data_IF_473338896971
#
_entry.id   IF_473338896971
#
_cell.length_a   1.000
_cell.length_b   1.000
_cell.length_c   1.000
_cell.angle_alpha   90.00
_cell.angle_beta   90.00
_cell.angle_gamma   90.00
#
_symmetry.space_group_name_H-M   'P 1'
#
loop_
_entity.id
_entity.type
_entity.pdbx_description
1 polymer ?
#
# COMPACT_ATOMS: atom_id res chain seq x y z
N UNK A 1 -5.70 -21.95 -2.11
CA UNK A 1 -6.31 -20.66 -1.56
C UNK A 1 -5.46 -20.30 -0.39
N UNK A 2 -5.07 -21.02 0.35
CA UNK A 2 -4.50 -21.08 1.79
C UNK A 2 -3.02 -20.32 1.14
N UNK A 3 -2.03 -20.31 0.11
CA UNK A 3 -0.80 -19.75 -0.29
C UNK A 3 -1.29 -18.09 0.04
N UNK A 4 -2.47 -17.92 -0.86
CA UNK A 4 -2.50 -16.76 -1.27
C UNK A 4 -2.86 -15.69 -0.01
N UNK A 5 -3.41 -16.12 0.69
CA UNK A 5 -3.69 -15.77 2.48
C UNK A 5 -2.31 -15.62 2.66
N UNK A 6 -1.26 -16.10 2.88
CA UNK A 6 0.04 -16.11 3.83
C UNK A 6 0.83 -15.41 2.70
N UNK A 7 1.36 -15.08 1.66
CA UNK A 7 2.09 -14.43 0.64
C UNK A 7 1.53 -13.24 0.11
N UNK A 8 0.07 -12.73 0.60
CA UNK A 8 0.14 -11.14 0.09
C UNK A 8 0.11 -10.70 1.53
N UNK A 9 0.29 -9.33 1.59
CA UNK A 9 0.30 -7.86 2.13
C UNK A 9 -0.69 -7.95 3.33
N UNK A 10 -1.33 -7.87 4.68
CA UNK A 10 -2.56 -7.43 4.80
C UNK A 10 -2.23 -5.84 4.98
N UNK A 11 -3.76 -5.33 4.96
CA UNK A 11 -3.61 -3.50 4.99
C UNK A 11 -3.47 -3.05 6.42
N UNK A 12 -3.08 -4.14 7.48
CA UNK A 12 -2.49 -3.99 8.84
C UNK A 12 -1.73 -4.61 9.45
N UNK A 13 -0.67 -4.73 8.29
CA UNK A 13 0.89 -5.12 8.68
C UNK A 13 1.71 -4.17 9.17
N UNK A 14 2.58 -4.20 10.09
CA UNK A 14 3.55 -3.43 10.58
C UNK A 14 4.99 -3.14 9.43
N UNK A 15 5.56 -1.44 9.71
CA UNK A 15 6.64 -1.96 8.51
C UNK A 15 7.77 -3.34 8.90
N UNK A 16 7.94 -3.73 9.76
CA UNK A 16 8.77 -4.89 9.72
C UNK A 16 8.23 -6.08 9.01
N UNK A 17 6.58 -6.30 9.35
CA UNK A 17 6.34 -7.22 8.93
C UNK A 17 5.99 -7.20 7.22
N UNK A 18 5.88 -5.63 6.49
CA UNK A 18 5.85 -5.58 5.24
C UNK A 18 7.18 -6.01 4.62
N UNK A 19 8.41 -5.39 5.70
CA UNK A 19 9.88 -5.82 4.65
C UNK A 19 9.74 -7.30 4.72
N UNK A 20 9.59 -8.34 6.08
CA UNK A 20 9.95 -9.00 5.56
C UNK A 20 8.94 -10.34 4.92
N UNK A 21 7.93 -9.74 4.22
CA UNK A 21 7.32 -10.37 3.08
C UNK A 21 7.84 -10.00 1.99
N UNK A 22 8.13 -8.54 1.93
CA UNK A 22 8.72 -8.16 0.49
C UNK A 22 10.48 -9.12 0.66
N UNK A 23 11.26 -9.40 1.42
CA UNK A 23 12.63 -9.90 1.70
C UNK A 23 12.05 -11.57 0.58
N UNK A 24 10.77 -12.55 1.35
CA UNK A 24 10.99 -13.34 1.19
C UNK A 24 9.99 -13.18 -0.19
N UNK A 25 10.61 -12.39 -0.99
CA UNK A 25 9.93 -12.55 -2.16
C UNK A 25 10.99 -12.14 -3.16
N UNK A 26 12.19 -11.71 -2.88
CA UNK A 26 13.42 -11.08 -3.27
C UNK A 26 13.66 -9.61 -3.45
N UNK A 27 12.48 -9.14 -3.17
CA UNK A 27 12.21 -7.64 -3.08
C UNK A 27 12.89 -6.90 -1.81
N UNK A 28 13.36 -5.31 -1.68
CA UNK A 28 13.95 -4.94 -0.74
C UNK A 28 12.82 -3.59 -0.20
N UNK A 29 13.83 -3.31 0.55
CA UNK A 29 12.54 -1.58 1.08
C UNK A 29 12.45 -0.76 0.34
N UNK A 30 13.17 -0.23 -0.75
CA UNK A 30 12.84 0.24 -1.61
C UNK A 30 12.00 -0.31 -2.79
N UNK A 31 11.70 -1.23 -3.35
CA UNK A 31 10.85 -2.04 -4.01
C UNK A 31 9.39 -2.11 -2.99
N UNK A 32 9.13 -1.68 -1.59
CA UNK A 32 7.91 -2.08 -0.74
C UNK A 32 8.04 -0.60 -0.74
N UNK A 33 8.79 0.28 -0.26
CA UNK A 33 8.30 1.92 -0.39
C UNK A 33 7.62 2.87 -2.03
N UNK A 34 7.67 1.78 -2.76
CA UNK A 34 8.12 2.40 -4.37
C UNK A 34 6.57 1.79 -5.03
N UNK A 35 6.16 0.46 -5.18
CA UNK A 35 5.35 -0.40 -5.18
C UNK A 35 4.18 -0.13 -4.69
N UNK A 36 4.42 0.35 -3.28
CA UNK A 36 2.99 0.95 -2.27
C UNK A 36 2.47 2.00 -3.49
N UNK A 37 3.58 2.94 -4.02
CA UNK A 37 2.94 4.10 -4.84
C UNK A 37 2.00 3.66 -5.73
N UNK A 38 1.65 1.88 -6.14
CA UNK A 38 0.43 2.10 -6.95
C UNK A 38 -0.83 2.20 -6.13
N UNK A 39 -1.04 2.41 -4.98
CA UNK A 39 -2.27 3.23 -4.42
C UNK A 39 -2.45 4.74 -4.23
N UNK A 40 -1.52 5.42 -5.90
CA UNK A 40 -2.03 6.50 -6.32
C UNK A 40 -3.62 6.33 -7.12
N UNK A 41 -3.74 5.22 -7.96
CA UNK A 41 -5.23 5.07 -7.94
C UNK A 41 -5.86 3.75 -7.79
N UNK A 42 -7.36 3.98 -8.13
CA UNK A 42 -8.42 2.85 -7.69
C UNK A 42 -8.82 3.27 -6.03
N UNK A 43 -9.65 2.13 -5.35
CA UNK A 43 -10.31 2.20 -4.74
C UNK A 43 -10.17 1.13 -3.04
N UNK A 44 -10.18 1.44 -2.29
CA UNK A 44 -10.55 0.77 -0.84
C UNK A 44 -11.64 0.45 -0.06
N UNK A 45 -11.99 -0.25 -0.03
CA UNK A 45 -13.46 -0.60 1.38
C UNK A 45 -12.95 0.09 2.87
N UNK A 46 -13.73 0.48 3.13
CA UNK A 46 -13.74 0.67 4.55
C UNK A 46 -13.07 -0.20 5.34
N UNK A 47 -13.72 -1.09 5.32
CA UNK A 47 -13.31 -2.71 6.27
C UNK A 47 -12.10 -2.96 6.26
N UNK A 48 -10.79 -2.65 5.19
CA UNK A 48 -9.57 -2.67 4.97
C UNK A 48 -8.69 -1.43 5.68
N UNK A 49 -9.59 -0.42 6.50
CA UNK A 49 -8.41 0.27 7.40
C UNK A 49 -9.58 0.82 8.52
N UNK A 50 -10.63 -0.05 8.83
CA UNK A 50 -11.53 0.50 9.71
C UNK A 50 -10.78 0.43 11.22
N UNK A 51 -9.90 -0.40 11.29
CA UNK A 51 -8.64 -0.34 12.72
C UNK A 51 -8.70 1.29 12.90
N UNK A 52 -7.73 1.69 11.94
CA UNK A 52 -7.51 3.18 11.66
C UNK A 52 -8.45 4.36 12.30
N UNK A 53 -10.32 3.83 11.51
CA UNK A 53 -10.84 4.92 11.89
C UNK A 53 -11.60 4.72 13.67
N UNK A 54 -11.53 3.29 14.29
CA UNK A 54 -12.17 3.07 15.61
C UNK A 54 -11.40 2.20 16.26
N UNK A 55 -10.40 1.36 15.93
CA UNK A 55 -9.72 0.86 16.67
C UNK A 55 -8.31 1.32 17.26
N UNK A 56 -7.85 1.98 16.71
CA UNK A 56 -6.61 2.74 16.68
C UNK A 56 -6.47 3.42 18.26
N UNK A 57 -5.48 2.98 19.08
CA UNK A 57 -5.25 3.71 20.31
C UNK A 57 -5.52 5.58 20.67
N UNK A 58 -6.24 5.87 21.05
CA UNK A 58 -6.40 7.48 21.19
C UNK A 58 -5.50 8.06 22.15
N UNK A 59 -4.50 8.64 21.38
CA UNK A 59 -3.37 9.18 21.66
C UNK A 59 -2.13 8.88 23.51
N UNK A 60 -1.71 7.87 23.41
CA UNK A 60 -0.86 7.77 24.67
C UNK A 60 -0.99 6.08 25.12
N UNK A 61 0.37 5.83 25.15
CA UNK A 61 1.11 4.18 25.42
C UNK A 61 1.29 3.88 24.23
N UNK A 62 1.46 3.52 23.49
CA UNK A 62 2.34 2.05 22.60
C UNK A 62 3.07 2.33 21.91
N UNK A 63 4.65 1.95 22.55
CA UNK A 63 5.89 1.70 21.90
C UNK A 63 5.19 0.65 19.92
N UNK A 64 5.57 1.70 18.91
CA UNK A 64 5.58 0.96 18.33
C UNK A 64 4.18 1.46 16.81
N UNK A 65 3.98 2.24 17.13
CA UNK A 65 2.32 3.09 16.71
C UNK A 65 2.61 3.79 15.50
N UNK A 66 1.78 3.36 14.19
CA UNK A 66 2.13 4.73 12.62
C UNK A 66 1.17 5.37 13.07
N UNK A 67 1.53 6.45 12.67
CA UNK A 67 1.02 8.26 13.17
C UNK A 67 -0.60 7.85 12.78
N UNK A 68 -1.67 8.50 13.98
CA UNK A 68 -2.97 8.92 13.56
C UNK A 68 -3.16 9.05 12.28
N UNK A 69 -4.58 8.64 11.43
CA UNK A 69 -4.94 9.14 10.57
C UNK A 69 -4.95 10.93 11.16
N UNK A 70 -5.33 11.86 10.03
CA UNK A 70 -5.46 13.09 9.94
C UNK A 70 -6.96 13.14 10.65
N UNK A 71 -6.93 14.09 11.62
CA UNK A 71 -7.85 14.28 11.96
C UNK A 71 -9.84 14.36 11.68
N UNK A 72 -9.39 15.31 10.40
CA UNK A 72 -10.23 16.17 9.40
C UNK A 72 -10.58 15.31 8.83
N UNK A 73 -9.98 14.43 8.21
CA UNK A 73 -9.81 13.40 7.21
C UNK A 73 -11.10 12.59 7.75
N UNK A 74 -9.89 12.05 8.77
CA UNK A 74 -11.41 10.88 9.83
C UNK A 74 -12.27 11.10 9.96
N UNK A 75 -13.01 12.27 10.31
CA UNK A 75 -13.85 12.75 10.88
C UNK A 75 -14.68 12.46 9.45
N UNK A 76 -14.34 12.76 8.24
CA UNK A 76 -14.93 13.08 7.27
C UNK A 76 -15.58 11.46 6.84
N UNK A 77 -14.22 10.77 6.70
CA UNK A 77 -14.30 9.73 6.84
C UNK A 77 -15.61 8.79 7.43
N UNK A 78 -15.61 8.85 8.62
CA UNK A 78 -16.65 8.58 9.59
C UNK A 78 -17.80 8.74 9.48
N UNK A 79 -18.06 10.21 8.82
CA UNK A 79 -19.51 10.62 8.55
C UNK A 79 -19.83 10.42 7.62
N UNK A 80 -19.24 10.53 6.38
CA UNK A 80 -19.67 10.22 4.93
C UNK A 80 -19.37 9.54 4.08
N UNK A 81 -18.41 8.30 4.45
CA UNK A 81 -18.35 6.98 3.89
C UNK A 81 -17.98 6.07 4.81
N UNK A 82 -17.59 5.79 5.55
CA UNK A 82 -17.34 4.99 6.52
C UNK A 82 -17.87 4.89 7.79
N UNK A 83 -19.58 4.80 8.13
CA UNK A 83 -19.99 4.83 9.29
C UNK A 83 -19.76 3.54 10.02
N UNK A 84 -19.92 3.78 11.66
CA UNK A 84 -19.63 2.43 12.42
C UNK A 84 -21.25 1.39 12.09
N UNK A 85 -20.90 0.38 12.01
CA UNK A 85 -22.26 -0.70 11.47
C UNK A 85 -22.78 0.00 9.86
N UNK A 86 -22.10 0.89 9.46
CA UNK A 86 -22.95 1.05 8.13
C UNK A 86 -22.16 0.07 6.75
N UNK A 87 -22.76 0.32 5.54
CA UNK A 87 -22.55 -0.70 4.18
C UNK A 87 -20.65 0.26 4.52
N UNK A 88 -19.86 -1.43 3.78
CA UNK A 88 -18.92 -1.56 3.23
C UNK A 88 -18.55 -0.64 2.00
N UNK A 89 -18.61 0.32 2.56
CA UNK A 89 -18.66 1.74 1.32
C UNK A 89 -16.59 1.62 0.53
N UNK A 90 -16.57 1.84 -0.83
CA UNK A 90 -15.59 2.06 -1.37
C UNK A 90 -14.90 3.70 -1.16
N UNK A 91 -14.17 3.79 -0.89
CA UNK A 91 -13.37 5.09 -0.38
C UNK A 91 -12.04 5.26 -1.80
N UNK A 92 -11.33 6.52 -2.46
CA UNK A 92 -10.74 6.54 -3.16
C UNK A 92 -9.54 6.49 -2.18
N UNK A 93 -8.63 5.94 -2.43
CA UNK A 93 -7.09 5.68 -2.13
C UNK A 93 -6.36 6.44 -1.91
N UNK A 94 -6.45 7.54 -3.04
CA UNK A 94 -5.94 8.96 -3.61
C UNK A 94 -6.92 9.89 -3.67
N UNK A 95 -7.26 10.06 -2.44
CA UNK A 95 -8.50 11.53 -2.81
C UNK A 95 -8.04 12.77 -3.75
N UNK A 96 -9.07 12.64 -4.71
CA UNK A 96 -8.64 13.82 -5.47
C UNK A 96 -7.66 13.39 -6.52
N UNK A 97 -6.86 12.60 -6.73
CA UNK A 97 -6.06 11.93 -7.70
C UNK A 97 -6.22 10.66 -8.14
N UNK A 98 -7.12 9.86 -7.53
CA UNK A 98 -7.50 8.29 -7.46
C UNK A 98 -7.81 7.54 -8.88
N UNK A 99 -7.72 8.29 -10.17
CA UNK A 99 -7.86 8.07 -11.42
C UNK A 99 -6.57 8.58 -12.21
N UNK A 100 -5.27 9.21 -11.94
CA UNK A 100 -4.34 9.59 -12.04
C UNK A 100 -2.96 9.02 -11.44
N UNK A 101 -2.37 8.11 -12.38
CA UNK A 101 -1.11 7.59 -11.62
C UNK A 101 -0.22 8.73 -11.68
N UNK A 102 -0.11 8.79 -10.11
CA UNK A 102 1.04 10.26 -10.34
C UNK A 102 1.40 10.21 -8.45
N UNK A 103 2.14 11.15 -7.77
CA UNK A 103 2.80 11.26 -6.57
C UNK A 103 1.81 11.51 -5.38
N UNK A 104 0.51 11.89 -5.76
CA UNK A 104 -0.60 11.83 -4.84
C UNK A 104 -0.42 11.03 -3.68
N UNK A 105 -0.49 9.77 -3.91
CA UNK A 105 -0.17 9.45 -2.86
C UNK A 105 0.95 9.56 -1.64
N UNK A 106 2.56 9.87 -2.07
CA UNK A 106 2.98 10.10 -1.13
C UNK A 106 3.14 11.14 -0.60
N UNK A 107 2.22 12.49 -1.10
CA UNK A 107 1.82 13.34 -0.72
C UNK A 107 1.06 13.30 1.01
N UNK A 108 -0.34 12.33 0.20
CA UNK A 108 -0.74 11.81 1.41
C UNK A 108 -0.61 11.28 2.26
N UNK A 109 0.43 10.03 1.77
CA UNK A 109 1.27 9.42 3.30
C UNK A 109 2.11 10.37 3.76
N UNK A 110 2.41 11.22 3.76
CA UNK A 110 3.41 12.36 4.39
C UNK A 110 1.92 13.09 5.07
N UNK A 111 1.25 13.53 4.85
CA UNK A 111 0.33 13.98 5.26
C UNK A 111 -0.36 13.31 6.33
N UNK A 112 -0.07 12.39 7.18
CA UNK A 112 -1.05 11.33 7.46
C UNK A 112 -2.25 10.86 7.06
N UNK A 113 -2.83 11.13 5.98
CA UNK A 113 -3.86 10.92 4.98
C UNK A 113 -3.89 9.91 4.27
N UNK A 114 -3.20 8.92 3.81
CA UNK A 114 -3.18 7.36 3.73
C UNK A 114 -4.16 6.55 4.43
N UNK A 115 -5.01 5.48 3.60
CA UNK A 115 -6.17 4.98 4.23
C UNK A 115 -5.56 3.90 5.04
N UNK A 116 -4.51 3.03 4.55
CA UNK A 116 -4.02 1.73 5.15
C UNK A 116 -2.97 1.92 6.21
N UNK A 117 -2.91 0.75 7.45
CA UNK A 117 -1.98 0.96 8.37
C UNK A 117 -0.61 0.73 7.59
N UNK A 118 -0.71 -0.14 6.56
CA UNK A 118 0.49 -0.16 6.06
C UNK A 118 1.20 0.04 5.35
N UNK A 119 0.52 1.41 4.75
CA UNK A 119 0.63 2.54 3.99
C UNK A 119 1.51 3.87 5.03
N UNK A 120 0.64 4.04 6.26
CA UNK A 120 0.98 4.49 7.42
C UNK A 120 2.41 4.11 7.73
N UNK A 121 2.68 2.71 7.64
CA UNK A 121 3.86 2.24 8.26
C UNK A 121 5.23 2.55 7.74
N UNK A 122 5.00 3.27 5.95
CA UNK A 122 5.90 3.44 5.48
C UNK A 122 7.10 4.36 6.26
N UNK A 123 5.91 5.46 6.92
CA UNK A 123 7.03 6.92 7.34
C UNK A 123 6.83 6.89 8.71
N UNK A 124 7.16 5.36 9.57
CA UNK A 124 7.65 4.99 10.99
C UNK A 124 9.37 4.58 10.71
N UNK A 125 9.83 4.38 9.36
CA UNK A 125 11.12 3.93 9.17
C UNK A 125 11.46 5.54 8.56
N UNK A 126 12.73 5.76 8.97
CA UNK A 126 13.37 6.82 9.49
C UNK A 126 14.23 6.84 7.80
N UNK A 127 14.87 5.96 6.99
CA UNK A 127 15.49 6.25 5.51
C UNK A 127 14.41 6.25 4.76
N UNK A 128 13.18 5.25 4.72
CA UNK A 128 12.07 5.30 3.88
C UNK A 128 11.32 6.34 3.66
N UNK A 129 11.09 6.89 4.99
CA UNK A 129 10.64 8.52 5.26
C UNK A 129 11.37 9.50 4.68
N UNK A 130 12.60 9.51 4.63
CA UNK A 130 14.06 10.08 3.79
C UNK A 130 13.42 10.37 2.23
N UNK A 131 13.75 9.17 1.96
CA UNK A 131 13.51 8.89 -0.03
C UNK A 131 12.07 9.14 -0.08
N UNK A 132 11.09 9.11 0.09
CA UNK A 132 9.43 9.44 -0.10
C UNK A 132 9.78 10.76 -0.24
N UNK A 133 10.44 11.22 0.68
CA UNK A 133 10.45 13.28 1.01
C UNK A 133 11.13 13.64 0.32
N UNK A 134 12.18 13.12 -0.38
CA UNK A 134 12.72 13.11 -1.59
C UNK A 134 12.69 13.07 -2.76
N UNK A 135 11.87 12.21 -3.00
CA UNK A 135 11.34 11.65 -4.32
C UNK A 135 9.50 12.83 -4.48
N UNK A 136 9.04 13.12 -3.42
CA UNK A 136 8.13 14.14 -3.21
C UNK A 136 8.89 15.56 -3.98
N UNK A 137 9.98 15.99 -3.52
CA UNK A 137 10.23 17.06 -3.62
C UNK A 137 11.23 16.79 -5.28
N UNK A 138 11.43 15.77 -5.80
CA UNK A 138 11.70 16.06 -7.20
C UNK A 138 10.84 15.94 -8.46
N UNK A 139 11.10 16.40 -9.58
CA UNK A 139 10.58 16.14 -10.40
C UNK A 139 9.65 14.88 -10.66
N UNK A 140 8.15 14.80 -11.55
CA UNK A 140 7.65 13.74 -11.10
C UNK A 140 8.00 12.25 -12.18
N UNK A 141 8.97 12.76 -12.95
CA UNK A 141 9.31 12.18 -13.62
C UNK A 141 10.59 10.65 -12.78
N UNK A 142 10.89 11.09 -11.34
CA UNK A 142 11.72 10.13 -10.41
C UNK A 142 10.90 9.28 -10.02
N UNK A 143 9.59 9.55 -9.42
CA UNK A 143 8.65 8.80 -9.09
C UNK A 143 8.69 7.45 -9.88
N UNK A 144 8.28 7.86 -11.52
CA UNK A 144 7.79 7.13 -12.02
C UNK A 144 9.13 5.74 -13.02
N UNK A 145 10.53 6.51 -12.92
CA UNK A 145 11.59 5.89 -13.01
C UNK A 145 11.71 4.82 -11.37
N UNK A 146 11.58 4.83 -10.17
CA UNK A 146 12.04 4.39 -9.03
C UNK A 146 10.61 3.16 -9.45
N UNK A 147 9.41 3.85 -9.41
CA UNK A 147 8.56 2.64 -9.62
C UNK A 147 8.45 2.11 -10.75
N UNK A 148 8.60 2.17 -11.85
CA UNK A 148 8.89 1.18 -13.01
C UNK A 148 10.56 0.28 -12.95
N UNK A 149 11.35 0.57 -11.96
CA UNK A 149 12.66 -0.29 -11.52
C UNK A 149 11.40 -1.27 -10.80
N UNK A 150 10.68 -1.13 -9.76
CA UNK A 150 10.61 -1.52 -8.65
C UNK A 150 9.68 -2.85 -9.35
N UNK A 151 8.69 -2.26 -10.09
CA UNK A 151 7.57 -3.42 -11.12
C UNK A 151 8.55 -3.92 -11.96
N UNK A 152 9.48 -4.17 -12.39
CA UNK A 152 10.75 -4.78 -13.40
C UNK A 152 11.05 -6.13 -12.20
N UNK A 153 11.50 -5.57 -11.27
CA UNK A 153 11.84 -6.48 -10.36
C UNK A 153 10.97 -7.38 -9.93
N UNK A 154 9.49 -6.83 -9.57
CA UNK A 154 8.39 -7.47 -9.39
C UNK A 154 8.25 -8.39 -10.50
N UNK A 155 8.06 -8.19 -11.57
CA UNK A 155 7.80 -8.77 -12.82
C UNK A 155 8.70 -9.97 -12.91
N UNK A 156 9.89 -10.24 -11.76
CA UNK A 156 10.68 -11.31 -12.13
C UNK A 156 10.57 -12.30 -11.15
N UNK A 157 9.80 -11.86 -10.08
CA UNK A 157 9.73 -12.74 -9.17
C UNK A 157 9.59 -14.19 -9.64
N UNK A 158 9.85 -15.28 -9.29
CA UNK A 158 9.57 -16.94 -9.41
C UNK A 158 8.59 -17.15 -10.59
N UNK A 159 9.55 -16.17 -11.89
CA UNK A 159 9.12 -16.80 -12.92
C UNK A 159 9.42 -17.77 -13.13
N UNK A 160 8.78 -18.41 -14.14
CA UNK A 160 8.97 -19.53 -14.84
C UNK A 160 9.51 -19.26 -16.29
N UNK A 161 10.46 -20.34 -16.32
CA UNK A 161 11.21 -20.06 -17.56
C UNK A 161 11.60 -21.37 -18.50
N UNK A 162 11.90 -21.20 -19.71
CA UNK A 162 12.48 -22.41 -20.52
C UNK A 162 11.08 -23.71 -20.46
N UNK A 163 11.50 -24.68 -20.20
CA UNK A 163 10.26 -25.73 -20.13
C UNK A 163 9.41 -25.88 -19.01
N UNK A 164 9.52 -24.99 -18.13
CA UNK A 164 9.02 -24.58 -17.12
C UNK A 164 7.33 -24.36 -17.30
N UNK A 165 6.32 -25.03 -16.75
CA UNK A 165 5.46 -24.48 -16.96
C UNK A 165 4.61 -24.75 -18.46
N UNK A 166 3.83 -24.03 -19.06
CA UNK A 166 2.92 -23.75 -20.01
C UNK A 166 2.72 -22.43 -20.96
N UNK A 167 2.58 -22.45 -21.85
CA UNK A 167 1.70 -21.50 -22.68
C UNK A 167 0.26 -21.33 -22.41
N UNK A 168 -0.35 -21.14 -21.88
CA UNK A 168 -2.38 -21.48 -21.51
C UNK A 168 -2.71 -20.84 -23.07
N UNK A 169 -3.38 -21.48 -23.61
CA UNK A 169 -4.73 -20.88 -24.44
C UNK A 169 -5.86 -20.67 -23.86
N UNK A 170 -6.07 -20.52 -22.42
CA UNK A 170 -6.79 -19.92 -21.72
C UNK A 170 -6.40 -19.82 -20.50
N UNK A 171 -6.32 -18.65 -19.81
CA UNK A 171 -5.71 -18.16 -18.75
C UNK A 171 -6.58 -19.03 -17.22
N UNK A 172 -7.67 -19.52 -17.82
CA UNK A 172 -8.80 -19.73 -16.30
C UNK A 172 -8.40 -20.88 -16.03
N UNK A 173 -8.08 -21.93 -17.02
CA UNK A 173 -7.68 -23.40 -17.58
C UNK A 173 -6.61 -23.85 -17.21
N UNK A 174 -5.76 -25.11 -16.81
CA UNK A 174 -4.93 -25.77 -17.21
C UNK A 174 -5.05 -26.15 -18.54
N UNK A 175 -4.33 -26.27 -19.66
CA UNK A 175 -4.20 -26.73 -20.67
C UNK A 175 -4.53 -28.95 -20.32
N UNK A 176 -5.16 -29.12 -21.64
CA UNK A 176 -5.18 -30.68 -21.83
C UNK A 176 -4.91 -31.37 -23.35
#
# INVERSE_FOLDING_TARGET
MQEAVRELPSPSMTFPQLVALFAGKGLDVRDLVWLSGAHTIGIAHCSSFADRLYSYPSAGNGTGTVPPLDAAYAANLRQRKCRMGGRDAAVEMDPGSFLTFDLGYYHTVLKHRALFRSDAALVTDAAARADIAGVVSSPPEVFFQVFARSMARLGAVEVKTGSQGEIRKHCAVVNS
#
